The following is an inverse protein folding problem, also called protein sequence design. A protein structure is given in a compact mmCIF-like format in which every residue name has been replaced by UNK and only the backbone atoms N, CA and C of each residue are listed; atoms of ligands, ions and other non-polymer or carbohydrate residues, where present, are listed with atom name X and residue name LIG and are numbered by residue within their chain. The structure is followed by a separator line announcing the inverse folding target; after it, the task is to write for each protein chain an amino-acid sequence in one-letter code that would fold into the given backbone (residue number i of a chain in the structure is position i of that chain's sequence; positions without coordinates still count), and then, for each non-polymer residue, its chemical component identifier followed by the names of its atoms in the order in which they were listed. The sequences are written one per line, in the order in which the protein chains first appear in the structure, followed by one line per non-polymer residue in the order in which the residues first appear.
data_IF_175509066768
#
_entry.id   IF_175509066768
#
_cell.length_a   1.000
_cell.length_b   1.000
_cell.length_c   1.000
_cell.angle_alpha   90.00
_cell.angle_beta   90.00
_cell.angle_gamma   90.00
#
_symmetry.space_group_name_H-M   'P 1'
#
loop_
_entity.id
_entity.type
_entity.pdbx_description
1 polymer ?
#
# COMPACT_ATOMS: atom_id res chain seq x y z
N UNK A 1 6.50 -13.74 -1.04
CA UNK A 1 7.00 -12.82 -1.68
C UNK A 1 7.10 -12.09 -2.62
N UNK A 2 7.17 -11.00 -3.39
CA UNK A 2 7.33 -10.09 -4.77
C UNK A 2 8.95 -10.85 -5.32
N UNK A 3 8.40 -10.59 -6.11
CA UNK A 3 9.95 -11.08 -7.51
C UNK A 3 10.78 -10.11 -7.77
N UNK A 4 9.71 -8.96 -7.80
CA UNK A 4 10.37 -8.19 -7.95
C UNK A 4 11.62 -7.44 -7.20
N UNK A 5 12.44 -6.64 -7.16
CA UNK A 5 13.64 -6.24 -6.59
C UNK A 5 13.11 -5.00 -5.82
N UNK A 6 12.38 -3.97 -6.86
CA UNK A 6 11.87 -2.64 -6.50
C UNK A 6 10.94 -2.52 -5.74
N UNK A 7 9.92 -3.44 -5.69
CA UNK A 7 8.66 -3.91 -4.81
C UNK A 7 8.98 -4.34 -3.50
N UNK A 8 10.28 -5.06 -3.26
CA UNK A 8 10.78 -5.75 -1.66
C UNK A 8 11.27 -4.59 -1.22
N UNK A 9 11.99 -3.57 -1.97
CA UNK A 9 12.63 -2.73 -2.08
C UNK A 9 11.37 -1.70 -0.70
N UNK A 10 10.40 -1.38 -1.83
CA UNK A 10 9.33 -0.36 -1.09
C UNK A 10 8.76 -1.13 0.21
N UNK A 11 9.14 -2.18 0.04
CA UNK A 11 8.69 -3.59 1.41
C UNK A 11 9.31 -2.96 2.66
N UNK A 12 10.39 -3.09 2.34
CA UNK A 12 11.78 -3.55 3.12
C UNK A 12 11.94 -1.80 3.93
N UNK A 13 11.56 -0.72 3.13
CA UNK A 13 11.54 0.84 3.40
C UNK A 13 10.17 1.16 4.44
N UNK A 14 9.03 0.19 4.24
CA UNK A 14 8.00 0.45 4.63
C UNK A 14 8.12 -0.26 6.34
N UNK A 15 8.42 -1.38 6.28
CA UNK A 15 8.42 -2.80 7.48
C UNK A 15 9.92 -1.45 8.23
N UNK A 16 10.71 -1.17 7.90
CA UNK A 16 11.72 -0.45 8.71
C UNK A 16 11.66 0.76 8.86
N UNK A 17 10.40 1.32 8.37
CA UNK A 17 9.99 2.55 8.88
C UNK A 17 11.40 3.77 8.28
N UNK A 18 11.50 3.53 6.99
CA UNK A 18 13.44 4.11 6.63
C UNK A 18 12.66 5.82 6.32
N UNK A 19 11.48 6.24 6.56
CA UNK A 19 10.83 7.73 6.09
C UNK A 19 10.92 7.89 7.95
N UNK A 20 11.57 9.19 8.25
CA UNK A 20 11.67 9.78 9.60
C UNK A 20 9.86 10.56 9.80
N UNK A 21 9.35 9.85 10.82
CA UNK A 21 8.26 11.09 10.40
C UNK A 21 8.02 12.34 11.48
N UNK A 22 7.28 13.31 10.92
CA UNK A 22 7.54 14.63 11.60
C UNK A 22 7.93 14.64 12.92
N UNK A 23 6.93 14.31 13.77
CA UNK A 23 6.98 13.65 15.02
C UNK A 23 8.67 13.25 15.84
N UNK A 24 8.90 12.62 15.14
CA UNK A 24 11.02 12.17 14.84
C UNK A 24 11.98 12.98 14.95
N UNK A 25 11.34 13.81 13.90
CA UNK A 25 12.35 14.97 13.17
C UNK A 25 12.10 16.14 13.96
N UNK A 26 10.82 16.64 14.61
CA UNK A 26 10.62 17.56 15.36
C UNK A 26 11.33 17.33 17.04
N UNK A 27 11.52 16.26 17.23
CA UNK A 27 12.20 15.69 18.47
C UNK A 27 13.62 15.81 18.59
N UNK A 28 14.29 15.89 17.02
CA UNK A 28 15.84 16.02 16.42
C UNK A 28 15.88 18.18 16.53
N UNK A 29 15.34 18.12 15.67
CA UNK A 29 14.89 19.81 15.70
C UNK A 29 14.42 20.55 16.51
N UNK A 30 14.45 21.16 17.07
CA UNK A 30 12.99 21.95 18.24
C UNK A 30 12.73 23.05 17.38
N UNK A 31 12.61 23.40 16.21
CA UNK A 31 11.52 24.21 15.88
C UNK A 31 10.99 23.63 14.78
N UNK A 32 10.98 22.02 14.08
CA UNK A 32 9.90 21.40 13.81
C UNK A 32 8.91 21.11 13.50
N UNK A 33 7.77 21.81 12.72
CA UNK A 33 6.48 21.64 12.94
C UNK A 33 5.72 20.10 13.09
N UNK A 34 5.16 19.25 13.98
CA UNK A 34 5.04 17.81 14.05
C UNK A 34 3.71 17.41 13.62
N UNK A 35 3.47 18.66 13.06
CA UNK A 35 1.20 18.26 12.11
C UNK A 35 2.03 17.16 10.91
N UNK A 36 0.95 16.76 10.64
CA UNK A 36 0.49 15.49 9.52
C UNK A 36 1.03 16.34 8.35
N UNK A 37 1.84 15.68 8.04
CA UNK A 37 2.54 16.20 6.23
C UNK A 37 1.67 15.90 5.29
N UNK A 38 0.03 15.12 5.67
CA UNK A 38 -1.17 15.17 4.92
C UNK A 38 -1.82 16.40 4.54
N UNK A 39 -1.23 17.30 5.59
CA UNK A 39 -1.88 18.65 6.06
C UNK A 39 -3.10 18.81 6.39
N UNK A 40 -3.72 17.96 7.16
CA UNK A 40 -4.49 17.58 8.15
C UNK A 40 -5.17 18.89 9.67
N UNK A 41 -3.78 18.64 10.12
CA UNK A 41 -3.85 19.71 10.76
C UNK A 41 -3.47 18.58 12.42
N UNK A 42 -3.46 17.39 12.38
CA UNK A 42 -3.03 16.79 13.41
C UNK A 42 -1.68 16.64 13.74
N UNK A 43 -1.80 15.59 15.07
CA UNK A 43 0.10 15.33 14.79
C UNK A 43 0.36 14.39 14.19
N UNK A 44 1.24 14.43 13.35
CA UNK A 44 1.56 13.53 12.53
C UNK A 44 2.37 12.77 12.70
N UNK A 45 2.21 11.44 13.70
CA UNK A 45 2.60 10.20 13.96
C UNK A 45 2.51 8.91 13.03
N UNK A 46 3.36 7.80 12.87
CA UNK A 46 3.38 7.30 11.82
C UNK A 46 1.83 6.18 11.17
N UNK A 47 1.43 6.07 12.36
CA UNK A 47 -0.37 5.73 12.57
C UNK A 47 -0.64 6.43 12.01
N UNK A 48 -0.72 8.11 11.92
CA UNK A 48 -2.17 9.00 11.90
C UNK A 48 -1.77 8.83 10.34
N UNK A 49 -0.35 9.40 9.90
CA UNK A 49 -0.13 9.94 8.93
C UNK A 49 -0.14 8.67 7.56
N UNK A 50 -0.15 7.18 7.94
CA UNK A 50 -0.48 6.19 7.08
C UNK A 50 -1.93 5.25 7.12
N UNK A 51 -2.88 5.77 8.15
CA UNK A 51 -3.97 5.18 8.52
C UNK A 51 -5.04 6.01 8.68
N UNK A 52 -4.97 6.44 10.13
CA UNK A 52 -5.62 7.16 10.72
C UNK A 52 -6.38 8.33 10.43
N UNK A 53 -5.88 9.30 9.65
CA UNK A 53 -5.99 10.66 8.55
C UNK A 53 -6.75 10.70 7.72
N UNK A 54 -7.99 11.64 7.97
CA UNK A 54 -9.33 11.45 7.33
C UNK A 54 -9.07 11.81 5.59
N UNK A 55 -7.49 12.30 5.77
CA UNK A 55 -7.10 12.21 4.08
C UNK A 55 -6.75 11.42 3.60
N UNK A 56 -5.82 10.50 3.92
CA UNK A 56 -5.69 9.21 4.17
C UNK A 56 -6.63 7.99 3.51
N UNK A 57 -7.79 7.82 4.90
CA UNK A 57 -8.81 7.40 4.86
C UNK A 57 -10.08 6.95 3.33
N UNK A 58 -10.11 7.83 2.33
CA UNK A 58 -10.67 7.57 1.65
C UNK A 58 -10.00 6.59 0.16
N UNK A 59 -8.76 6.44 0.42
CA UNK A 59 -8.11 5.48 -0.63
C UNK A 59 -7.51 4.02 0.29
N UNK A 60 -7.94 4.09 1.55
CA UNK A 60 -8.01 2.66 2.33
C UNK A 60 -9.55 2.47 1.92
N UNK A 61 -10.55 3.17 2.26
CA UNK A 61 -12.17 2.67 1.59
C UNK A 61 -12.40 2.06 0.23
N UNK A 62 -11.50 2.62 -0.66
CA UNK A 62 -11.08 2.58 -2.02
C UNK A 62 -10.73 0.88 -2.13
N UNK A 63 -9.38 0.80 -1.30
CA UNK A 63 -8.57 -0.23 -1.51
C UNK A 63 -9.62 -2.01 -1.04
N UNK A 64 -10.54 -1.27 0.66
CA UNK A 64 -11.41 -2.53 0.94
C UNK A 64 -12.61 -2.53 -0.11
N UNK A 65 -12.77 -1.31 -0.93
CA UNK A 65 -13.97 -1.72 -1.81
C UNK A 65 -13.31 -2.87 -3.31
N UNK A 66 -12.20 -2.59 -3.56
CA UNK A 66 -11.88 -3.07 -4.12
C UNK A 66 -11.95 -4.98 -4.17
N UNK A 67 -11.30 -4.97 -2.48
CA UNK A 67 -11.23 -6.41 -1.89
C UNK A 67 -12.88 -7.31 -2.33
N UNK A 68 -13.76 -5.79 -1.76
CA UNK A 68 -14.94 -6.87 -1.78
C UNK A 68 -15.43 -7.33 -3.35
N UNK A 69 -15.09 -6.50 -4.45
CA UNK A 69 -15.09 -6.91 -5.72
C UNK A 69 -14.30 -8.14 -5.80
N UNK A 70 -12.92 -8.53 -5.53
CA UNK A 70 -12.41 -9.66 -5.74
C UNK A 70 -13.19 -10.89 -4.65
N UNK A 71 -14.32 -10.74 -4.06
CA UNK A 71 -15.22 -11.80 -3.15
C UNK A 71 -14.31 -11.94 -1.66
N UNK A 72 -13.52 -10.94 -1.20
CA UNK A 72 -12.41 -10.93 -0.41
C UNK A 72 -13.09 -10.34 0.42
N UNK A 73 -13.04 -10.83 1.98
CA UNK A 73 -13.84 -10.62 3.19
C UNK A 73 -12.26 -10.22 4.41
N UNK A 74 -12.10 -9.19 4.32
CA UNK A 74 -10.75 -8.83 5.18
C UNK A 74 -11.36 -7.51 6.49
N UNK A 75 -10.93 -7.61 7.67
CA UNK A 75 -11.46 -6.92 8.65
C UNK A 75 -10.54 -5.42 8.14
N UNK A 76 -11.38 -4.20 8.72
CA UNK A 76 -10.80 -3.05 8.38
C UNK A 76 -9.77 -2.80 9.14
N UNK A 77 -8.50 -2.97 9.13
CA UNK A 77 -7.62 -3.36 10.08
C UNK A 77 -6.82 -2.67 9.87
N UNK A 78 -5.62 -2.03 10.35
CA UNK A 78 -3.98 -1.04 10.25
C UNK A 78 -3.05 -2.20 10.32
N UNK A 79 -3.20 -3.47 11.23
CA UNK A 79 -2.45 -4.36 11.42
C UNK A 79 -2.55 -5.01 9.99
N UNK A 80 -3.54 -5.00 9.09
CA UNK A 80 -3.59 -5.90 8.02
C UNK A 80 -2.65 -5.17 6.78
N UNK A 81 -3.41 -3.80 6.52
CA UNK A 81 -2.62 -2.97 5.73
C UNK A 81 -1.33 -2.65 5.69
N UNK A 82 -1.21 -2.25 6.83
CA UNK A 82 0.27 -1.64 7.25
C UNK A 82 1.26 -2.75 7.82
N UNK A 83 0.97 -3.84 8.08
CA UNK A 83 2.03 -4.69 8.84
C UNK A 83 1.90 -6.32 8.20
N UNK A 84 0.61 -6.02 7.49
CA UNK A 84 0.42 -7.71 6.76
C UNK A 84 0.32 -9.14 7.71
N UNK A 85 -0.27 -8.13 9.07
CA UNK A 85 -0.43 -9.62 10.21
C UNK A 85 -2.07 -9.91 9.47
N UNK A 86 -2.28 -11.18 9.04
CA UNK A 86 -3.70 -11.63 8.67
C UNK A 86 -4.40 -12.47 9.79
N UNK A 87 -5.63 -12.84 9.70
CA UNK A 87 -6.03 -13.51 10.18
C UNK A 87 -5.87 -15.44 9.82
N UNK A 88 -5.52 -16.03 11.00
CA UNK A 88 -4.88 -17.74 10.81
C UNK A 88 -6.05 -18.94 9.19
N UNK A 89 -7.02 -17.75 9.13
CA UNK A 89 -7.72 -18.26 7.59
C UNK A 89 -7.15 -18.88 7.00
N UNK A 90 -7.32 -20.26 6.57
CA UNK A 90 -6.27 -20.94 5.41
C UNK A 90 -6.77 -20.49 4.21
N UNK A 91 -8.39 -20.03 4.10
CA UNK A 91 -8.62 -19.23 2.77
C UNK A 91 -8.21 -17.94 2.63
N UNK A 92 -8.00 -17.16 3.51
CA UNK A 92 -7.12 -15.96 3.41
C UNK A 92 -5.59 -16.30 3.12
N UNK A 93 -4.90 -16.73 3.78
CA UNK A 93 -3.63 -17.31 3.47
C UNK A 93 -3.62 -17.44 1.78
N UNK A 94 -4.16 -18.31 1.48
CA UNK A 94 -4.20 -18.65 0.04
C UNK A 94 -4.46 -17.59 -0.89
N UNK A 95 -4.85 -16.57 -0.75
CA UNK A 95 -4.69 -15.17 -1.87
C UNK A 95 -4.32 -14.58 -1.19
N UNK A 96 -3.61 -14.51 -0.28
CA UNK A 96 -2.34 -13.66 0.04
C UNK A 96 -1.39 -12.71 -0.48
N UNK A 97 -1.03 -13.50 -2.09
CA UNK A 97 -0.74 -13.14 -3.42
C UNK A 97 -1.25 -11.55 -4.49
N UNK A 98 -2.94 -12.12 -3.81
CA UNK A 98 -3.27 -10.81 -5.06
C UNK A 98 -3.72 -9.35 -4.13
N UNK A 99 -3.50 -9.53 -2.86
CA UNK A 99 -4.05 -8.45 -1.85
C UNK A 99 -2.72 -7.53 -1.70
N UNK A 100 -1.25 -8.38 -1.50
CA UNK A 100 -0.42 -7.90 -0.90
C UNK A 100 0.11 -6.88 -2.06
N UNK A 101 -0.04 -6.73 -3.06
CA UNK A 101 0.53 -5.67 -4.51
C UNK A 101 -0.43 -4.19 -4.19
N UNK A 102 -1.68 -4.62 -3.38
CA UNK A 102 -2.67 -3.01 -3.41
C UNK A 102 -2.38 -2.53 -1.61
N UNK A 103 -1.85 -3.11 -0.92
CA UNK A 103 -1.81 -2.94 0.17
C UNK A 103 -0.17 -1.92 0.25
N UNK A 104 0.48 -2.84 -0.66
CA UNK A 104 2.11 -1.94 -1.01
C UNK A 104 2.10 -1.29 -2.14
N UNK A 105 1.24 -1.04 -3.08
CA UNK A 105 0.74 0.30 -3.68
C UNK A 105 0.26 1.36 -3.10
N UNK A 106 -0.59 1.10 -2.19
CA UNK A 106 -1.61 2.40 -1.37
C UNK A 106 -0.32 2.90 -0.56
N UNK A 107 0.71 1.84 0.60
CA UNK A 107 1.15 2.27 1.11
C UNK A 107 2.90 3.16 0.44
N UNK A 108 2.68 2.72 -0.98
CA UNK A 108 3.52 3.66 -1.72
C UNK A 108 3.32 4.99 -1.84
N UNK A 109 1.73 5.29 -2.57
CA UNK A 109 0.75 6.09 -3.16
C UNK A 109 1.41 7.56 -1.86
N UNK A 110 0.97 6.67 -0.53
CA UNK A 110 0.89 7.41 0.80
C UNK A 110 2.43 8.52 0.82
N UNK A 111 3.64 7.19 1.19
CA UNK A 111 5.12 7.69 1.07
C UNK A 111 5.41 8.53 0.28
N UNK A 112 4.68 8.80 -1.41
CA UNK A 112 5.02 9.27 -2.30
C UNK A 112 4.42 10.78 -1.79
N UNK A 113 3.66 11.15 -1.45
CA UNK A 113 2.64 12.47 -0.91
C UNK A 113 4.31 12.90 0.31
N UNK A 114 5.06 12.15 0.10
CA UNK A 114 5.91 12.91 1.16
C UNK A 114 6.44 14.58 0.94
N UNK A 115 7.21 14.83 -0.07
CA UNK A 115 7.61 16.34 -0.23
C UNK A 115 6.84 17.00 -0.48
N UNK A 116 5.35 16.51 -0.91
CA UNK A 116 4.37 17.73 -1.10
C UNK A 116 3.23 17.19 -0.50
N UNK A 117 2.37 18.14 0.44
CA UNK A 117 1.41 17.70 1.01
C UNK A 117 0.28 17.72 -0.01
N UNK A 118 -0.25 16.46 -0.83
CA UNK A 118 -1.13 16.22 -1.98
C UNK A 118 -2.11 14.90 -1.10
N UNK A 119 -3.51 14.87 -0.78
CA UNK A 119 -4.11 13.83 -0.51
C UNK A 119 -3.67 12.61 -1.73
N UNK A 120 -3.78 11.41 -1.23
CA UNK A 120 -3.41 10.13 -2.22
C UNK A 120 -4.93 9.96 -3.17
N UNK A 121 -4.52 9.69 -4.07
CA UNK A 121 -5.75 9.97 -5.08
C UNK A 121 -6.01 8.54 -5.38
N UNK A 122 -7.09 7.79 -6.10
CA UNK A 122 -7.31 6.91 -6.42
C UNK A 122 -6.41 6.35 -8.01
N UNK A 123 -6.59 7.41 -8.79
CA UNK A 123 -6.23 7.31 -9.60
C UNK A 123 -4.49 7.28 -9.18
N UNK A 124 -3.60 7.65 -8.64
CA UNK A 124 -2.55 7.85 -8.43
C UNK A 124 -1.90 6.44 -8.06
N UNK A 125 -3.00 5.88 -7.09
CA UNK A 125 -3.06 4.19 -6.74
C UNK A 125 -3.35 3.76 -8.00
N UNK A 126 -4.09 3.90 -8.74
CA UNK A 126 -4.39 2.59 -9.65
C UNK A 126 -3.12 2.81 -10.50
N UNK A 127 -2.38 3.68 -10.91
CA UNK A 127 -1.45 3.82 -11.58
C UNK A 127 0.00 3.25 -11.06
N UNK A 128 -0.37 3.21 -9.81
CA UNK A 128 0.95 2.37 -8.86
C UNK A 128 0.60 0.91 -8.99
N UNK A 129 -0.43 0.72 -8.94
CA UNK A 129 -1.00 -0.98 -9.01
C UNK A 129 -0.62 -1.63 -10.29
N UNK A 130 -0.47 -0.33 -11.59
CA UNK A 130 -0.26 -0.84 -13.28
C UNK A 130 1.39 -1.20 -12.99
N UNK A 131 2.03 0.25 -12.50
CA UNK A 131 3.37 0.20 -12.00
C UNK A 131 3.88 -1.61 -11.45
N UNK A 132 3.38 -1.83 -10.24
CA UNK A 132 3.50 -3.44 -9.43
C UNK A 132 3.24 -4.33 -10.97
N UNK A 133 1.86 -4.46 -11.24
CA UNK A 133 1.57 -5.22 -12.43
C UNK A 133 2.59 -5.44 -13.34
N UNK A 134 3.21 -4.32 -14.10
CA UNK A 134 3.84 -4.18 -15.33
C UNK A 134 5.15 -4.97 -14.84
N UNK A 135 6.08 -4.62 -13.41
CA UNK A 135 7.49 -5.24 -13.23
C UNK A 135 7.41 -6.27 -12.34
N UNK A 136 6.41 -6.99 -12.20
CA UNK A 136 5.90 -8.62 -11.73
C UNK A 136 6.21 -9.03 -13.33
N UNK A 137 5.00 -8.75 -14.13
CA UNK A 137 4.84 -9.06 -15.45
C UNK A 137 6.41 -9.27 -16.27
N UNK A 138 7.07 -8.56 -16.47
CA UNK A 138 8.68 -8.22 -16.73
C UNK A 138 9.56 -9.49 -15.95
N UNK A 139 9.10 -9.81 -14.43
CA UNK A 139 10.17 -10.66 -13.76
C UNK A 139 9.41 -12.18 -14.03
N UNK A 140 8.37 -12.60 -13.90
CA UNK A 140 7.82 -13.38 -14.76
C UNK A 140 8.12 -14.20 -15.85
N UNK A 141 8.25 -13.53 -17.10
CA UNK A 141 8.88 -13.60 -17.83
C UNK A 141 10.17 -14.26 -18.04
N UNK A 142 10.91 -13.46 -17.21
CA UNK A 142 12.61 -13.66 -16.99
C UNK A 142 12.87 -14.94 -16.59
N UNK A 143 11.59 -15.17 -15.40
CA UNK A 143 12.12 -16.61 -14.74
C UNK A 143 11.15 -17.79 -14.79
N UNK A 144 10.43 -17.71 -16.35
CA UNK A 144 9.66 -18.74 -16.70
C UNK A 144 8.49 -18.89 -15.86
N UNK A 145 8.29 -17.87 -15.25
CA UNK A 145 6.90 -18.29 -14.01
C UNK A 145 5.91 -17.68 -14.24
N UNK A 146 5.42 -17.58 -15.53
CA UNK A 146 4.18 -17.00 -16.46
C UNK A 146 2.84 -17.36 -15.35
N UNK A 147 2.44 -18.33 -15.02
CA UNK A 147 1.23 -19.20 -14.59
C UNK A 147 1.13 -18.26 -13.23
N UNK A 148 2.29 -18.74 -12.47
CA UNK A 148 1.58 -18.11 -11.10
C UNK A 148 1.46 -16.15 -10.98
N UNK A 149 2.05 -15.68 -11.98
CA UNK A 149 2.16 -14.41 -12.04
C UNK A 149 0.52 -13.93 -12.68
N UNK A 150 -0.05 -14.64 -13.85
CA UNK A 150 -1.51 -15.18 -14.35
C UNK A 150 -2.73 -14.91 -13.18
N UNK A 151 -2.64 -16.34 -12.31
CA UNK A 151 -3.30 -16.81 -11.07
C UNK A 151 -3.33 -15.69 -10.30
N UNK A 152 -2.18 -14.40 -10.08
CA UNK A 152 -2.25 -13.52 -9.12
C UNK A 152 -2.63 -12.26 -9.72
N UNK A 153 -2.68 -11.99 -10.67
CA UNK A 153 -2.98 -10.27 -11.50
C UNK A 153 -4.17 -10.75 -12.23
N UNK A 154 -4.82 -11.65 -13.26
CA UNK A 154 -6.14 -11.53 -14.30
C UNK A 154 -7.17 -10.85 -13.12
N UNK A 155 -7.63 -11.53 -12.36
CA UNK A 155 -8.55 -10.86 -11.64
C UNK A 155 -8.04 -9.34 -11.11
N UNK A 156 -7.01 -9.31 -10.80
CA UNK A 156 -7.40 -7.32 -10.06
C UNK A 156 -6.79 -6.89 -11.04
N UNK A 157 -6.16 -7.01 -12.62
CA UNK A 157 -6.31 -6.26 -13.88
C UNK A 157 -7.93 -6.05 -14.17
N UNK A 158 -8.80 -6.73 -14.47
CA UNK A 158 -10.32 -7.26 -14.36
C UNK A 158 -11.26 -5.65 -13.56
N UNK A 159 -10.68 -6.00 -12.45
CA UNK A 159 -10.93 -4.57 -11.29
C UNK A 159 -10.67 -3.40 -11.79
N UNK A 160 -8.79 -3.48 -11.90
CA UNK A 160 -8.50 -2.18 -12.01
C UNK A 160 -8.56 -1.33 -13.40
N UNK A 161 -9.66 -2.13 -14.26
CA UNK A 161 -9.94 -1.93 -15.61
C UNK A 161 -11.50 -1.18 -15.67
N UNK A 162 -11.91 -1.86 -14.55
CA UNK A 162 -13.75 -1.40 -14.26
C UNK A 162 -13.61 0.05 -13.29
N UNK A 163 -12.57 0.97 -12.70
CA UNK A 163 -12.64 2.13 -12.29
C UNK A 163 -12.87 2.82 -13.71
#
# INVERSE_FOLDING_TARGET
CSASLIIREIQIKTTLRYHLMHVRVTKMNKSGDSRCWQGCGETGTLLHCRWECELVQPLWKTVWRFLKKLTIELPYDPAIALLGIYPRDTGVLMHRGTWTPMFIAALSTIAETWKEPKCPSTDEWIKKMWFIYTMEYYMAMRKNDIWPYVATWMELEGVMLSE
#
